data_IF_523890321994
#
_entry.id   IF_523890321994
#
_cell.length_a   1.000
_cell.length_b   1.000
_cell.length_c   1.000
_cell.angle_alpha   90.00
_cell.angle_beta   90.00
_cell.angle_gamma   90.00
#
_symmetry.space_group_name_H-M   'P 1'
#
loop_
_entity.id
_entity.type
_entity.pdbx_description
1 polymer ?
#
# COMPACT_ATOMS: atom_id res chain seq x y z
N UNK A 1 -9.76 11.41 17.30
CA UNK A 1 -8.68 9.61 17.23
C UNK A 1 -9.40 8.84 16.86
N UNK A 2 -9.17 8.47 15.61
CA UNK A 2 -9.66 6.62 15.73
C UNK A 2 -8.27 5.69 15.68
N UNK A 3 -7.91 5.67 17.27
CA UNK A 3 -7.13 4.76 17.12
C UNK A 3 -7.26 2.96 16.63
N UNK A 4 -6.34 2.43 15.38
CA UNK A 4 -6.86 1.44 15.10
C UNK A 4 -7.40 0.48 16.11
N UNK A 5 -8.61 -0.38 15.29
CA UNK A 5 -8.77 -1.24 16.64
C UNK A 5 -7.58 -2.36 16.73
N UNK A 6 -7.17 -2.88 17.60
CA UNK A 6 -6.29 -4.00 17.69
C UNK A 6 -6.27 -4.92 17.21
N UNK A 7 -8.01 -5.62 16.66
CA UNK A 7 -8.03 -6.09 15.51
C UNK A 7 -7.42 -5.87 14.20
N UNK A 8 -7.35 -4.91 13.62
CA UNK A 8 -6.91 -4.25 12.40
C UNK A 8 -5.29 -4.40 12.13
N UNK A 9 -4.43 -3.87 13.56
CA UNK A 9 -2.96 -4.28 13.45
C UNK A 9 -3.15 -5.56 13.34
N UNK A 10 -3.36 -6.55 14.24
CA UNK A 10 -3.33 -7.80 14.23
C UNK A 10 -3.68 -8.73 12.77
N UNK A 11 -4.89 -7.81 12.13
CA UNK A 11 -5.02 -8.79 10.76
C UNK A 11 -3.61 -8.11 10.00
N UNK A 12 -3.48 -7.07 10.24
CA UNK A 12 -2.04 -6.59 9.25
C UNK A 12 -0.65 -7.39 9.23
N UNK A 13 -0.61 -7.79 10.54
CA UNK A 13 0.10 -8.54 11.25
C UNK A 13 0.67 -10.00 10.43
N UNK A 14 -0.57 -10.04 10.56
CA UNK A 14 -1.08 -11.62 10.10
C UNK A 14 -1.11 -11.66 8.51
N UNK A 15 -1.04 -11.11 7.65
CA UNK A 15 -1.11 -10.93 6.84
C UNK A 15 0.14 -11.12 6.36
N UNK A 16 1.35 -9.53 6.64
CA UNK A 16 2.54 -10.11 6.71
C UNK A 16 3.13 -11.36 6.93
N UNK A 17 2.72 -11.86 7.82
CA UNK A 17 3.41 -12.90 8.50
C UNK A 17 3.50 -14.13 7.49
N UNK A 18 2.05 -14.28 6.99
CA UNK A 18 1.83 -15.23 5.84
C UNK A 18 2.77 -14.90 4.40
N UNK A 19 3.03 -13.72 4.09
CA UNK A 19 3.99 -13.29 3.47
C UNK A 19 5.73 -13.55 3.40
N UNK A 20 6.08 -13.62 4.74
CA UNK A 20 7.44 -13.95 5.16
C UNK A 20 7.33 -15.55 5.23
N UNK A 21 6.18 -16.44 5.33
CA UNK A 21 6.22 -18.31 4.93
C UNK A 21 6.22 -17.91 3.54
N UNK A 22 5.57 -17.24 2.83
CA UNK A 22 4.95 -17.74 1.24
C UNK A 22 6.34 -17.44 0.68
N UNK A 23 7.38 -16.42 1.22
CA UNK A 23 8.92 -16.09 1.04
C UNK A 23 9.54 -17.24 1.03
N UNK A 24 9.63 -18.27 2.21
CA UNK A 24 10.17 -19.26 2.75
C UNK A 24 9.63 -20.59 2.18
N UNK A 25 8.87 -20.12 1.13
CA UNK A 25 8.55 -22.00 0.54
C UNK A 25 7.35 -22.93 0.79
N UNK A 26 6.71 -21.75 1.70
CA UNK A 26 5.46 -22.89 2.35
C UNK A 26 4.70 -22.56 1.26
N UNK A 27 3.33 -23.33 0.90
CA UNK A 27 1.94 -22.89 0.29
C UNK A 27 0.74 -22.49 1.32
N UNK A 28 -0.16 -21.71 0.52
CA UNK A 28 -1.35 -22.39 1.28
C UNK A 28 -1.89 -23.86 1.74
N UNK A 29 -2.59 -24.06 2.62
CA UNK A 29 -3.10 -25.66 3.01
C UNK A 29 -4.77 -25.33 1.66
N UNK A 30 -4.45 -26.52 1.07
CA UNK A 30 -5.71 -26.97 0.14
C UNK A 30 -7.17 -26.14 0.47
N UNK A 31 -7.51 -26.41 1.57
CA UNK A 31 -8.92 -26.26 2.15
C UNK A 31 -9.08 -24.34 2.08
N UNK A 32 -7.88 -24.02 2.06
CA UNK A 32 -7.67 -21.97 2.03
C UNK A 32 -7.82 -21.88 0.33
N UNK A 33 -7.58 -23.23 -0.42
CA UNK A 33 -7.29 -22.71 -1.94
C UNK A 33 -8.64 -22.85 -2.58
N UNK A 34 -9.43 -24.15 -2.00
CA UNK A 34 -10.78 -24.53 -2.30
C UNK A 34 -12.16 -23.11 -1.96
N UNK A 35 -11.66 -22.48 -0.47
CA UNK A 35 -12.37 -21.55 0.16
C UNK A 35 -12.25 -19.72 -0.75
N UNK A 36 -11.01 -19.63 -1.07
CA UNK A 36 -10.76 -18.14 -1.39
C UNK A 36 -11.43 -17.88 -2.37
N UNK A 37 -11.84 -16.21 -2.81
CA UNK A 37 -12.74 -16.14 -3.71
C UNK A 37 -12.07 -15.76 -5.10
N UNK A 38 -12.77 -16.05 -6.31
CA UNK A 38 -12.36 -15.73 -7.50
C UNK A 38 -12.61 -14.22 -7.89
N UNK A 39 -11.21 -13.90 -8.27
CA UNK A 39 -10.86 -12.58 -9.09
C UNK A 39 -10.30 -12.62 -9.92
N UNK A 40 -12.13 -12.84 -11.22
CA UNK A 40 -11.84 -12.43 -12.52
C UNK A 40 -11.18 -11.05 -13.32
N UNK A 41 -10.43 -11.32 -14.59
CA UNK A 41 -10.18 -9.97 -15.39
C UNK A 41 -9.78 -8.99 -14.47
N UNK A 42 -8.46 -9.56 -14.08
CA UNK A 42 -7.98 -8.32 -12.79
C UNK A 42 -6.48 -7.79 -13.69
N UNK A 43 -6.34 -6.89 -12.96
CA UNK A 43 -4.73 -6.23 -13.20
C UNK A 43 -4.06 -5.60 -12.13
N UNK A 44 -2.86 -5.20 -11.98
CA UNK A 44 -2.42 -4.45 -11.48
C UNK A 44 -3.07 -3.20 -10.92
N UNK A 45 -3.19 -2.37 -10.33
CA UNK A 45 -3.20 -1.29 -10.29
C UNK A 45 -2.64 -0.65 -8.85
N UNK A 46 -2.76 0.72 -8.64
CA UNK A 46 -2.10 1.54 -7.86
C UNK A 46 -4.24 2.02 -6.75
N UNK A 47 -3.95 2.03 -5.84
CA UNK A 47 -5.62 2.07 -5.03
C UNK A 47 -5.79 3.59 -5.12
N UNK A 48 -6.69 4.24 -5.58
CA UNK A 48 -6.86 5.52 -5.40
C UNK A 48 -6.57 5.88 -4.24
N UNK A 49 -6.98 4.96 -3.34
CA UNK A 49 -7.06 6.07 -1.59
C UNK A 49 -6.00 6.12 -0.78
N UNK A 50 -5.23 4.40 -1.34
CA UNK A 50 -3.80 4.32 -0.45
C UNK A 50 -2.61 4.32 -1.21
N UNK A 51 -2.90 4.29 -2.74
CA UNK A 51 -1.52 4.52 -3.07
C UNK A 51 -0.57 3.35 -3.23
N UNK A 52 -1.43 2.28 -2.37
CA UNK A 52 -0.74 1.03 -2.67
C UNK A 52 -1.06 -0.02 -3.55
N UNK A 53 -0.34 -0.78 -3.93
CA UNK A 53 -0.22 -2.08 -5.01
C UNK A 53 -1.70 -2.84 -4.96
N UNK A 54 -2.29 -2.87 -5.67
CA UNK A 54 -3.92 -3.30 -5.27
C UNK A 54 -3.94 -4.67 -7.16
N UNK A 55 -5.21 -5.18 -6.38
CA UNK A 55 -6.09 -5.92 -7.78
C UNK A 55 -7.11 -5.34 -8.38
N UNK A 56 -7.13 -5.11 -9.69
CA UNK A 56 -8.54 -4.44 -9.90
C UNK A 56 -9.04 -5.46 -10.89
N UNK A 57 -10.06 -5.76 -10.21
CA UNK A 57 -10.69 -7.22 -11.13
C UNK A 57 -12.33 -7.62 -10.74
N UNK A 58 -12.59 -8.61 -11.01
CA UNK A 58 -14.45 -8.83 -10.35
C UNK A 58 -14.64 -10.17 -9.73
N UNK A 59 -15.33 -9.75 -8.74
CA UNK A 59 -15.35 -10.72 -7.20
C UNK A 59 -17.12 -10.81 -7.74
N UNK A 60 -17.72 -12.26 -8.12
CA UNK A 60 -18.97 -12.52 -8.19
C UNK A 60 -19.76 -11.35 -9.27
N UNK A 61 -19.01 -10.98 -9.62
CA UNK A 61 -19.78 -10.30 -10.91
C UNK A 61 -19.55 -8.95 -10.90
N UNK A 62 -18.94 -8.14 -9.44
CA UNK A 62 -19.08 -7.14 -9.24
C UNK A 62 -17.68 -6.69 -9.41
N UNK A 63 -17.03 -5.36 -9.93
CA UNK A 63 -15.44 -4.46 -9.57
C UNK A 63 -15.64 -4.35 -8.53
N UNK A 64 -14.19 -5.32 -7.90
CA UNK A 64 -13.45 -4.86 -6.94
C UNK A 64 -11.85 -4.52 -7.02
N UNK A 65 -11.79 -3.77 -6.13
CA UNK A 65 -10.08 -2.67 -5.93
C UNK A 65 -9.86 -4.10 -4.74
N UNK A 66 -8.63 -4.56 -5.14
CA UNK A 66 -8.39 -5.29 -3.71
C UNK A 66 -6.79 -4.74 -2.66
N UNK A 67 -7.32 -4.25 -1.75
CA UNK A 67 -5.72 -3.52 -1.30
C UNK A 67 -5.40 -3.85 0.02
N UNK A 68 -4.32 -3.50 0.68
CA UNK A 68 -2.93 -3.77 -0.03
C UNK A 68 -2.66 -5.01 -0.63
N UNK A 69 -2.07 -5.47 -1.62
CA UNK A 69 -2.07 -6.94 -1.93
C UNK A 69 -0.64 -6.77 -1.25
N UNK A 70 -0.17 -7.81 -0.12
CA UNK A 70 0.88 -8.26 0.47
C UNK A 70 2.14 -9.35 0.01
N UNK A 71 1.11 -10.69 -0.31
CA UNK A 71 2.05 -11.15 -1.42
C UNK A 71 1.19 -11.68 -2.86
N UNK A 72 2.14 -12.14 -3.50
CA UNK A 72 1.52 -12.87 -4.78
C UNK A 72 2.33 -13.93 -5.69
N UNK A 73 1.35 -15.37 -5.89
CA UNK A 73 2.39 -15.81 -6.53
C UNK A 73 1.52 -16.38 -8.09
N UNK A 74 2.09 -16.32 -8.96
CA UNK A 74 1.32 -16.50 -10.63
C UNK A 74 2.33 -17.79 -10.99
N UNK A 75 1.97 -18.86 -11.54
CA UNK A 75 2.15 -20.26 -12.22
C UNK A 75 2.21 -19.84 -13.62
N UNK A 76 3.00 -20.67 -14.04
CA UNK A 76 3.37 -20.12 -15.95
C UNK A 76 1.77 -20.67 -16.26
N UNK A 77 1.43 -21.37 -15.62
CA UNK A 77 0.00 -21.52 -16.52
C UNK A 77 -1.28 -20.55 -16.08
N UNK A 78 -0.76 -19.73 -15.23
CA UNK A 78 -2.00 -18.39 -15.41
C UNK A 78 -2.65 -18.52 -14.32
N UNK A 79 -2.94 -19.49 -13.85
CA UNK A 79 -3.55 -19.69 -12.05
C UNK A 79 -2.39 -19.21 -11.29
N UNK A 80 -2.97 -18.07 -10.21
CA UNK A 80 -2.44 -17.63 -9.04
C UNK A 80 -3.20 -17.12 -7.84
N UNK A 81 -2.38 -16.71 -6.80
CA UNK A 81 -3.18 -16.53 -5.46
C UNK A 81 -2.56 -15.30 -5.23
N UNK A 82 -3.37 -14.19 -4.89
CA UNK A 82 -2.60 -12.90 -3.94
C UNK A 82 -2.90 -12.90 -2.55
N UNK A 83 -2.52 -12.90 -1.60
CA UNK A 83 -2.39 -12.47 -0.06
C UNK A 83 -2.99 -10.78 0.07
N UNK A 84 -4.12 -10.71 0.38
CA UNK A 84 -4.59 -9.05 0.98
C UNK A 84 -4.77 -8.92 2.31
N UNK A 85 -5.10 -7.90 2.72
CA UNK A 85 -5.15 -7.64 4.34
C UNK A 85 -6.48 -8.46 4.74
N UNK A 86 -7.58 -8.42 3.33
CA UNK A 86 -8.81 -8.82 3.68
C UNK A 86 -8.79 -10.52 3.58
N UNK A 87 -7.77 -11.03 3.00
CA UNK A 87 -8.05 -12.88 2.78
C UNK A 87 -7.16 -12.65 1.93
N UNK A 88 -7.07 -14.20 1.60
CA UNK A 88 -6.33 -14.75 -0.15
C UNK A 88 -7.54 -15.03 -0.82
N UNK A 89 -7.19 -14.26 -2.14
CA UNK A 89 -7.82 -14.25 -3.24
C UNK A 89 -7.45 -15.34 -4.35
N UNK A 90 -8.25 -16.08 -5.16
CA UNK A 90 -7.89 -16.54 -6.50
C UNK A 90 -7.64 -16.11 -7.34
N UNK A 91 -6.74 -16.03 -8.36
CA UNK A 91 -6.22 -15.41 -9.70
C UNK A 91 -6.89 -15.88 -10.52
N UNK A 92 -8.02 -15.90 -11.52
CA UNK A 92 -8.16 -16.48 -12.59
C UNK A 92 -7.03 -16.39 -13.53
N UNK A 93 -7.61 -17.52 -15.05
CA UNK A 93 -6.77 -17.48 -15.73
C UNK A 93 -7.51 -16.37 -16.63
N UNK A 94 -6.77 -15.04 -17.37
CA UNK A 94 -7.41 -14.41 -17.99
C UNK A 94 -6.41 -14.04 -19.46
N UNK A 95 -6.85 -13.95 -20.46
CA UNK A 95 -6.12 -13.80 -22.02
C UNK A 95 -4.88 -13.08 -22.23
N UNK A 96 -4.72 -12.57 -21.40
CA UNK A 96 -3.93 -11.47 -20.59
C UNK A 96 -2.38 -11.74 -20.65
N UNK A 97 -1.66 -11.27 -21.56
CA UNK A 97 -0.16 -11.79 -21.55
C UNK A 97 0.55 -11.06 -20.63
N UNK A 98 0.53 -10.09 -19.97
CA UNK A 98 1.36 -9.43 -18.52
C UNK A 98 1.12 -10.59 -17.65
N UNK A 99 0.80 -11.66 -17.32
CA UNK A 99 0.37 -12.54 -16.21
C UNK A 99 1.67 -13.13 -15.61
N UNK A 100 2.86 -12.86 -16.96
CA UNK A 100 4.41 -13.38 -16.56
C UNK A 100 5.10 -12.80 -15.69
N UNK A 101 4.97 -12.54 -14.81
CA UNK A 101 5.76 -11.54 -13.94
C UNK A 101 5.82 -11.91 -12.97
N UNK A 102 5.08 -12.93 -12.23
CA UNK A 102 4.43 -13.05 -10.79
C UNK A 102 5.35 -14.08 -9.59
N UNK A 103 6.16 -12.61 -9.30
CA UNK A 103 6.57 -13.30 -7.77
C UNK A 103 6.51 -11.81 -7.36
N UNK A 104 5.78 -11.37 -6.53
CA UNK A 104 5.78 -9.57 -5.89
C UNK A 104 5.42 -9.85 -4.48
N UNK A 105 6.59 -9.43 -3.76
CA UNK A 105 6.27 -9.57 -2.47
C UNK A 105 6.68 -7.78 -1.68
N UNK A 106 5.93 -7.65 -1.09
CA UNK A 106 6.41 -6.49 -0.91
C UNK A 106 7.58 -6.11 0.19
N UNK A 107 7.97 -5.58 0.21
CA UNK A 107 9.46 -5.43 0.42
C UNK A 107 9.36 -5.22 2.17
N UNK A 108 10.23 -6.01 3.29
CA UNK A 108 10.08 -5.80 4.37
C UNK A 108 9.99 -4.87 5.29
N UNK A 109 10.09 -3.79 4.72
CA UNK A 109 9.85 -2.61 5.24
C UNK A 109 8.52 -2.15 5.47
N UNK A 110 7.88 -2.70 4.00
CA UNK A 110 6.30 -1.97 3.49
C UNK A 110 5.46 -2.71 5.11
N UNK A 111 5.41 -3.35 5.72
CA UNK A 111 4.68 -3.48 7.04
C UNK A 111 4.29 -2.38 7.57
N UNK A 112 5.91 -1.54 8.31
CA UNK A 112 6.00 -0.54 9.06
C UNK A 112 5.36 0.67 7.97
N UNK A 113 5.06 0.80 7.02
CA UNK A 113 4.77 1.76 6.09
C UNK A 113 3.53 1.48 5.81
N UNK A 114 2.86 0.54 5.90
CA UNK A 114 1.44 0.10 5.49
C UNK A 114 0.47 0.21 7.28
N UNK A 115 1.25 0.22 8.35
CA UNK A 115 0.65 0.14 9.78
C UNK A 115 0.52 1.87 9.63
N UNK A 116 1.56 2.76 9.36
CA UNK A 116 1.89 3.98 9.78
C UNK A 116 0.72 4.21 8.79
N UNK A 117 1.05 3.75 7.85
CA UNK A 117 -0.36 4.78 6.45
C UNK A 117 -2.22 4.68 7.40
N UNK A 118 -2.32 3.33 7.73
CA UNK A 118 -3.89 3.34 8.37
C UNK A 118 -3.77 4.34 9.73
N UNK A 119 -2.59 4.36 10.49
CA UNK A 119 -2.51 4.97 11.77
C UNK A 119 -2.71 6.40 11.30
N UNK A 120 -2.03 7.10 10.14
CA UNK A 120 -2.00 7.87 9.85
C UNK A 120 -3.38 8.80 9.26
N UNK A 121 -4.14 7.90 8.99
CA UNK A 121 -5.43 8.35 8.17
C UNK A 121 -4.92 8.83 6.64
N UNK A 122 -4.46 7.80 6.19
CA UNK A 122 -3.59 8.33 4.86
C UNK A 122 -4.42 8.14 3.84
N UNK A 123 -4.51 9.20 2.72
CA UNK A 123 -5.14 9.20 1.31
C UNK A 123 -4.22 9.68 0.45
N UNK A 124 -3.89 8.55 -0.71
CA UNK A 124 -3.30 9.28 -2.07
C UNK A 124 -3.08 10.44 -2.58
N UNK A 125 -2.07 11.28 -2.57
CA UNK A 125 -2.36 12.60 -3.32
C UNK A 125 -2.79 12.49 -4.90
N UNK A 126 -3.50 13.00 -5.21
CA UNK A 126 -3.54 12.74 -6.84
C UNK A 126 -2.06 12.53 -7.87
N UNK A 127 -1.94 11.85 -8.74
CA UNK A 127 -1.12 12.13 -9.56
C UNK A 127 -0.34 13.03 -10.17
N UNK A 128 -0.88 13.85 -10.28
CA UNK A 128 -0.89 15.27 -10.78
C UNK A 128 -0.14 16.36 -9.48
N UNK A 129 -0.42 15.94 -8.40
CA UNK A 129 0.66 16.52 -7.17
C UNK A 129 1.93 15.52 -6.89
N UNK A 130 2.31 14.67 -7.66
CA UNK A 130 3.61 13.76 -7.39
C UNK A 130 4.76 14.63 -7.52
N UNK A 131 5.83 15.05 -6.51
CA UNK A 131 6.86 15.88 -6.57
C UNK A 131 7.86 15.02 -7.64
N UNK A 132 8.72 15.55 -8.19
CA UNK A 132 9.78 15.08 -9.33
C UNK A 132 10.80 15.02 -8.34
N UNK A 133 11.21 16.53 -7.76
CA UNK A 133 12.45 16.95 -6.80
C UNK A 133 12.99 16.69 -5.36
N UNK A 134 13.47 16.95 -4.90
CA UNK A 134 13.61 16.69 -3.34
C UNK A 134 12.91 17.97 -2.23
N UNK A 135 12.80 17.21 -1.02
CA UNK A 135 11.56 18.21 -0.15
C UNK A 135 11.50 19.79 -0.45
N UNK A 136 12.87 20.61 -0.71
CA UNK A 136 13.37 22.05 -0.60
C UNK A 136 13.44 22.06 -2.07
N UNK A 137 13.51 21.57 -3.17
CA UNK A 137 13.39 22.13 -4.85
C UNK A 137 12.24 21.70 -5.19
N UNK A 138 11.28 21.29 -4.70
CA UNK A 138 10.14 21.10 -5.52
C UNK A 138 8.71 21.69 -4.86
N UNK A 139 8.39 22.70 -5.51
CA UNK A 139 7.64 23.07 -4.99
C UNK A 139 5.89 22.29 -4.53
N UNK A 140 5.58 21.01 -4.99
CA UNK A 140 4.60 20.36 -5.26
C UNK A 140 4.96 19.36 -3.72
N UNK A 141 5.66 19.68 -3.02
CA UNK A 141 5.94 19.09 -1.96
C UNK A 141 4.41 19.64 -0.99
N UNK A 142 4.75 21.09 -0.82
CA UNK A 142 3.77 22.19 0.15
C UNK A 142 2.69 21.35 -0.18
N UNK A 143 2.25 21.28 -1.90
CA UNK A 143 0.85 21.40 -1.91
C UNK A 143 0.76 19.55 -1.47
N UNK A 144 1.53 19.10 -1.42
CA UNK A 144 1.04 17.63 -0.87
C UNK A 144 1.11 17.33 0.48
N UNK A 145 1.89 18.34 0.87
CA UNK A 145 1.67 18.84 2.44
C UNK A 145 0.16 18.78 2.75
N UNK A 146 -0.57 19.98 2.53
CA UNK A 146 -1.63 21.00 2.29
C UNK A 146 -2.82 19.50 1.99
N UNK A 147 -2.40 18.76 0.74
CA UNK A 147 -3.23 17.80 1.08
C UNK A 147 -3.71 16.76 2.18
N UNK A 148 -2.49 16.28 2.53
CA UNK A 148 -2.54 15.61 3.81
C UNK A 148 -3.17 16.48 5.10
N UNK A 149 -2.99 17.88 5.49
CA UNK A 149 -3.61 18.95 6.20
C UNK A 149 -5.13 18.82 6.05
N UNK A 150 -5.56 18.54 4.87
CA UNK A 150 -6.92 18.33 4.87
C UNK A 150 -7.67 16.93 4.67
N UNK A 151 -6.83 16.09 4.75
CA UNK A 151 -7.74 14.61 4.33
C UNK A 151 -7.25 13.61 5.44
N UNK A 152 -5.48 13.48 6.07
CA UNK A 152 -5.26 12.32 7.15
C UNK A 152 -5.48 12.91 8.72
N UNK A 153 -6.04 12.50 9.29
CA UNK A 153 -5.79 12.62 10.64
C UNK A 153 -4.46 12.61 11.38
N UNK A 154 -3.35 12.39 10.72
CA UNK A 154 -1.97 12.57 11.18
C UNK A 154 -0.88 13.32 9.90
N UNK A 155 -1.12 14.63 9.59
CA UNK A 155 -0.80 15.03 8.28
C UNK A 155 0.84 14.82 8.22
N UNK A 156 1.15 14.91 9.70
CA UNK A 156 3.02 14.49 9.06
C UNK A 156 3.41 13.48 9.13
N UNK A 157 2.72 12.32 9.37
CA UNK A 157 3.11 10.88 9.61
C UNK A 157 2.59 10.46 8.23
N UNK A 158 1.38 11.07 7.71
CA UNK A 158 0.95 10.72 6.06
C UNK A 158 2.01 11.03 5.12
N UNK A 159 2.76 12.66 5.11
CA UNK A 159 3.85 12.94 4.41
C UNK A 159 4.64 12.09 4.74
N UNK A 160 5.53 11.84 5.71
CA UNK A 160 6.52 10.52 5.74
C UNK A 160 6.48 8.97 5.05
N UNK A 161 4.95 8.84 5.12
CA UNK A 161 4.54 7.70 4.62
C UNK A 161 4.48 7.56 2.84
N UNK A 162 3.89 9.19 2.08
CA UNK A 162 3.94 9.20 0.95
C UNK A 162 5.48 9.24 0.61
N UNK A 163 6.63 10.35 1.22
CA UNK A 163 7.43 10.17 0.83
C UNK A 163 8.48 8.73 0.91
N UNK A 164 8.29 8.08 1.65
CA UNK A 164 8.73 6.31 2.05
C UNK A 164 8.33 5.89 0.69
N UNK A 165 7.38 5.36 0.25
CA UNK A 165 6.44 5.27 -0.95
C UNK A 165 6.97 5.73 -2.09
N UNK A 166 7.29 6.83 -2.42
CA UNK A 166 7.71 8.19 -3.29
C UNK A 166 9.11 6.90 -3.67
N UNK A 167 10.19 7.21 -2.52
CA UNK A 167 11.82 7.65 -2.55
C UNK A 167 11.92 5.88 -2.53
N UNK A 168 11.02 5.03 -2.26
CA UNK A 168 11.14 3.69 -1.86
C UNK A 168 12.32 3.26 -0.62
N UNK A 169 11.67 4.16 0.81
CA UNK A 169 12.61 4.06 1.39
C UNK A 169 12.41 4.11 3.17
N UNK A 170 12.66 2.91 4.00
CA UNK A 170 11.99 2.89 5.28
C UNK A 170 11.88 3.94 5.97
N UNK A 171 10.26 3.67 6.50
CA UNK A 171 10.36 4.74 7.56
C UNK A 171 10.91 5.55 8.50
N UNK A 172 11.45 5.15 9.14
CA UNK A 172 12.66 6.00 9.85
C UNK A 172 13.16 7.19 9.22
N UNK A 173 13.61 6.63 8.43
CA UNK A 173 14.52 7.70 7.22
C UNK A 173 13.49 8.66 6.79
N UNK A 174 12.19 7.89 6.19
CA UNK A 174 11.10 9.12 5.81
C UNK A 174 10.73 10.37 6.49
N UNK A 175 10.85 9.85 8.14
CA UNK A 175 10.24 10.69 9.21
C UNK A 175 11.17 11.66 9.26
N UNK A 176 12.69 10.72 9.58
CA UNK A 176 13.70 12.07 9.51
C UNK A 176 13.90 13.18 8.54
N UNK A 177 13.94 13.05 7.42
CA UNK A 177 13.80 13.95 6.02
C UNK A 177 12.25 14.51 6.14
N UNK A 178 11.29 14.07 6.19
CA UNK A 178 10.00 14.90 6.45
C UNK A 178 10.19 15.76 7.41
N UNK A 179 10.44 15.30 8.75
CA UNK A 179 9.76 16.03 10.05
C UNK A 179 10.65 17.51 9.98
N UNK A 180 11.82 17.67 9.70
CA UNK A 180 12.64 18.97 9.86
C UNK A 180 12.10 19.91 8.91
N UNK A 181 11.81 19.62 7.44
CA UNK A 181 10.95 20.25 6.83
C UNK A 181 9.84 20.28 7.23
N UNK A 182 8.96 19.63 7.66
CA UNK A 182 7.55 19.66 8.08
C UNK A 182 7.64 21.12 9.43
N UNK A 183 8.37 20.80 10.28
CA UNK A 183 8.61 21.86 11.34
C UNK A 183 8.68 23.14 11.10
N UNK A 184 9.81 23.27 9.67
CA UNK A 184 10.48 24.92 9.31
C UNK A 184 9.23 25.48 8.11
N UNK A 185 8.71 24.63 7.87
CA UNK A 185 7.02 25.22 7.18
C UNK A 185 6.15 25.33 8.46
N UNK A 186 5.98 25.29 9.46
CA UNK A 186 5.17 25.63 10.62
C UNK A 186 5.97 26.95 10.73
N UNK A 187 7.02 27.03 10.88
CA UNK A 187 7.35 28.06 11.56
C UNK A 187 7.56 29.28 10.99
N UNK A 188 7.56 28.74 9.29
CA UNK A 188 7.33 30.47 7.90
C UNK A 188 6.05 31.10 8.55
N UNK A 189 5.18 30.08 8.90
CA UNK A 189 3.68 30.62 8.98
C UNK A 189 3.27 31.50 10.02
N UNK A 190 4.05 31.15 11.25
CA UNK A 190 3.76 32.33 11.83
C UNK A 190 4.86 33.87 12.39
N UNK A 191 5.51 33.40 11.15
CA UNK A 191 6.30 35.17 10.84
C UNK A 191 5.63 36.38 10.08
N UNK A 192 3.92 35.65 9.56
CA UNK A 192 3.51 36.56 8.46
C UNK A 192 2.16 37.14 9.42
#
# INVERSE_FOLDING_TARGET
MSALTPDLRARIQAAFNDRDKLAGGWSPPGELWANAPTLNRWRYAVHPISGTLALSGYLDGESRLTEPVVAMFTAAAGIGWARTLAGWVRLALTDYHEHKAGRMLLPPHAREIEIAAREAGYRAPRPSLQPIGDLKDDVRWEAVARHFEATASEPSAALAVFYARLKRCPLPQAHAKTGAWWLYRLLDFEAT
#
